data_IF_403456989063
#
_entry.id   IF_403456989063
#
_cell.length_a   1.000
_cell.length_b   1.000
_cell.length_c   1.000
_cell.angle_alpha   90.00
_cell.angle_beta   90.00
_cell.angle_gamma   90.00
#
_symmetry.space_group_name_H-M   'P 1'
#
loop_
_entity.id
_entity.type
_entity.pdbx_description
1 polymer ?
#
# COMPACT_ATOMS: atom_id res chain seq x y z
N UNK A 1 -33.21 -18.32 -35.14
CA UNK A 1 -32.11 -18.04 -36.10
C UNK A 1 -31.57 -17.19 -35.37
N UNK A 2 -30.25 -17.13 -34.60
CA UNK A 2 -29.40 -16.42 -33.79
C UNK A 2 -28.65 -15.12 -34.07
N UNK A 3 -28.23 -14.50 -33.86
CA UNK A 3 -26.53 -14.11 -33.82
C UNK A 3 -27.02 -12.49 -33.13
N UNK A 4 -26.80 -12.05 -31.46
CA UNK A 4 -25.59 -12.09 -30.78
C UNK A 4 -24.79 -11.09 -30.83
N UNK A 5 -25.17 -9.83 -29.49
CA UNK A 5 -23.88 -9.03 -29.23
C UNK A 5 -24.29 -8.86 -27.62
N UNK A 6 -24.12 -9.57 -27.10
CA UNK A 6 -23.69 -9.17 -25.67
C UNK A 6 -22.46 -8.60 -25.19
N UNK A 7 -22.08 -7.71 -24.55
CA UNK A 7 -21.39 -7.79 -23.76
C UNK A 7 -19.95 -7.11 -24.08
N UNK A 8 -19.36 -6.81 -25.36
CA UNK A 8 -17.75 -6.61 -25.36
C UNK A 8 -17.00 -5.82 -26.52
N UNK A 9 -18.02 -4.08 -25.58
CA UNK A 9 -17.45 -3.45 -26.35
C UNK A 9 -17.18 -2.09 -25.80
N UNK A 10 -16.36 -1.81 -25.09
CA UNK A 10 -15.60 -0.32 -24.97
C UNK A 10 -14.59 -0.41 -23.44
N UNK A 11 -13.78 -1.36 -23.73
CA UNK A 11 -12.10 -1.09 -23.21
C UNK A 11 -12.46 -0.06 -22.33
N UNK A 12 -12.04 0.31 -21.42
CA UNK A 12 -11.53 0.87 -20.37
C UNK A 12 -10.05 0.81 -20.40
N UNK A 13 -10.19 2.04 -20.90
CA UNK A 13 -8.19 2.13 -21.79
C UNK A 13 -7.57 2.26 -20.20
N UNK A 14 -6.64 1.53 -20.62
CA UNK A 14 -5.49 0.98 -18.76
C UNK A 14 -4.87 2.54 -18.92
N UNK A 15 -5.11 3.22 -19.92
CA UNK A 15 -3.74 4.45 -19.26
C UNK A 15 -4.04 5.83 -18.74
N UNK A 16 -5.44 6.19 -18.84
CA UNK A 16 -6.24 6.44 -17.61
C UNK A 16 -6.42 6.72 -16.04
N UNK A 17 -6.51 5.45 -16.32
CA UNK A 17 -6.90 4.62 -14.99
C UNK A 17 -5.48 5.00 -13.69
N UNK A 18 -4.36 4.52 -14.88
CA UNK A 18 -3.32 4.41 -14.03
C UNK A 18 -2.75 5.71 -13.73
N UNK A 19 -3.16 6.65 -14.46
CA UNK A 19 -2.44 8.01 -13.95
C UNK A 19 -3.30 8.90 -12.37
N UNK A 20 -4.78 8.48 -12.50
CA UNK A 20 -5.30 8.71 -11.47
C UNK A 20 -5.17 8.04 -10.22
N UNK A 21 -4.72 6.63 -10.43
CA UNK A 21 -3.89 5.60 -9.39
C UNK A 21 -3.40 6.09 -8.41
N UNK A 22 -2.31 7.57 -9.12
CA UNK A 22 -0.86 7.55 -8.91
C UNK A 22 -0.89 8.79 -7.35
N UNK A 23 -2.19 9.43 -7.16
CA UNK A 23 -2.45 10.55 -6.32
C UNK A 23 -3.06 10.21 -5.30
N UNK A 24 -3.54 8.88 -4.72
CA UNK A 24 -3.78 8.38 -3.38
C UNK A 24 -3.60 6.87 -2.93
N UNK A 25 -2.74 6.49 -2.11
CA UNK A 25 -2.92 5.08 -1.93
C UNK A 25 -3.89 4.00 -1.73
N UNK A 26 -4.33 3.21 -2.73
CA UNK A 26 -5.15 2.33 -2.71
C UNK A 26 -6.20 2.77 -3.66
N UNK A 27 -6.36 3.75 -4.58
CA UNK A 27 -7.78 4.20 -5.76
C UNK A 27 -7.62 2.98 -6.55
N UNK A 28 -6.25 2.88 -7.36
CA UNK A 28 -6.31 1.26 -8.58
C UNK A 28 -6.67 0.11 -7.91
N UNK A 29 -6.58 -0.14 -6.98
CA UNK A 29 -7.25 -2.00 -6.72
C UNK A 29 -8.49 -1.92 -6.51
N UNK A 30 -9.70 -0.79 -6.09
CA UNK A 30 -10.89 -1.33 -6.77
C UNK A 30 -11.35 -1.27 -7.51
N UNK A 31 -10.78 -0.54 -9.30
CA UNK A 31 -11.13 -1.40 -10.07
C UNK A 31 -10.98 -2.32 -11.09
N UNK A 32 -10.36 -3.41 -10.89
CA UNK A 32 -10.00 -4.58 -11.53
C UNK A 32 -10.19 -5.79 -10.71
N UNK A 33 -11.10 -5.61 -10.07
CA UNK A 33 -12.26 -6.98 -9.65
C UNK A 33 -11.26 -8.02 -8.64
N UNK A 34 -9.90 -7.80 -8.11
CA UNK A 34 -9.06 -8.45 -7.29
C UNK A 34 -9.56 -8.12 -5.98
N UNK A 35 -10.17 -7.69 -5.99
CA UNK A 35 -10.73 -7.24 -4.47
C UNK A 35 -10.62 -7.94 -3.10
N UNK A 36 -10.60 -9.22 -3.39
CA UNK A 36 -10.36 -10.24 -1.99
C UNK A 36 -9.41 -9.75 -1.24
N UNK A 37 -7.83 -9.30 -1.91
CA UNK A 37 -6.57 -9.37 -1.10
C UNK A 37 -6.17 -7.53 -0.99
N UNK A 38 -7.04 -6.83 -1.53
CA UNK A 38 -6.95 -5.38 -1.71
C UNK A 38 -7.11 -4.50 0.01
N UNK A 39 -8.20 -5.32 0.62
CA UNK A 39 -8.17 -4.50 2.07
C UNK A 39 -6.96 -4.83 2.69
N UNK A 40 -5.71 -5.78 2.61
CA UNK A 40 -5.20 -5.95 4.02
C UNK A 40 -4.24 -5.15 3.04
N UNK A 41 -3.66 -5.12 2.01
CA UNK A 41 -2.72 -4.06 0.95
C UNK A 41 -2.56 -2.64 2.06
N UNK A 42 -3.89 -2.41 1.41
CA UNK A 42 -4.63 -0.71 2.12
C UNK A 42 -4.20 -0.53 3.35
N UNK A 43 -4.47 -1.73 3.96
CA UNK A 43 -4.72 -1.66 6.03
C UNK A 43 -3.14 -1.28 5.85
N UNK A 44 -2.22 -2.01 5.22
CA UNK A 44 -1.05 -2.30 5.89
C UNK A 44 -0.21 -0.95 5.36
N UNK A 45 -0.24 -0.37 4.07
CA UNK A 45 0.29 0.86 3.63
C UNK A 45 -0.47 2.49 4.58
N UNK A 46 -1.69 2.06 4.77
CA UNK A 46 -1.99 3.27 5.47
C UNK A 46 -1.49 3.01 7.06
N UNK A 47 -1.40 2.16 7.51
CA UNK A 47 -0.92 1.63 8.92
C UNK A 47 0.20 2.30 9.07
N UNK A 48 1.19 1.26 8.05
CA UNK A 48 3.04 1.77 7.76
C UNK A 48 2.78 3.61 7.77
N UNK A 49 2.19 4.00 7.02
CA UNK A 49 2.54 5.55 6.51
C UNK A 49 2.06 6.51 7.91
N UNK A 50 0.71 6.20 8.60
CA UNK A 50 0.34 6.66 9.60
C UNK A 50 1.60 6.66 10.97
N UNK A 51 2.21 5.01 11.36
CA UNK A 51 2.96 4.79 12.01
C UNK A 51 4.36 6.03 11.50
N UNK A 52 4.69 5.86 10.34
CA UNK A 52 5.69 6.64 9.75
C UNK A 52 5.69 8.25 10.18
N UNK A 53 4.43 8.90 10.14
CA UNK A 53 4.23 9.99 10.24
C UNK A 53 4.17 10.62 11.85
N UNK A 54 3.59 9.55 12.32
CA UNK A 54 3.71 9.71 14.10
C UNK A 54 5.05 10.36 14.69
N UNK A 55 5.82 8.79 13.85
CA UNK A 55 7.04 9.10 14.59
C UNK A 55 7.77 10.31 13.81
N UNK A 56 7.46 10.70 13.04
CA UNK A 56 8.04 11.99 12.26
C UNK A 56 7.56 13.04 13.37
N UNK A 57 6.12 13.36 13.62
CA UNK A 57 6.14 14.57 14.29
C UNK A 57 6.79 14.84 15.46
N UNK A 58 6.81 13.25 16.51
CA UNK A 58 7.45 13.26 17.52
C UNK A 58 8.90 12.99 17.85
N UNK A 59 9.65 13.06 16.39
CA UNK A 59 11.02 13.45 16.21
C UNK A 59 11.20 14.98 16.16
N UNK A 60 10.15 15.88 15.47
CA UNK A 60 9.91 17.18 15.41
C UNK A 60 9.96 17.51 16.99
N UNK A 61 9.09 17.17 17.65
CA UNK A 61 9.00 17.24 18.93
C UNK A 61 10.36 17.25 20.06
N UNK A 62 10.47 15.97 20.32
CA UNK A 62 11.77 15.89 20.70
C UNK A 62 12.83 16.47 20.27
N UNK A 63 12.99 17.33 18.90
CA UNK A 63 14.31 17.86 18.44
C UNK A 63 14.17 19.12 18.78
N UNK A 64 12.72 19.90 18.51
CA UNK A 64 12.21 21.34 19.14
C UNK A 64 13.05 21.43 20.75
N UNK A 65 11.87 20.34 21.43
CA UNK A 65 12.25 20.35 22.94
C UNK A 65 13.62 20.26 23.41
N UNK A 66 14.52 19.94 22.50
CA UNK A 66 15.72 19.32 22.90
C UNK A 66 16.60 20.60 22.33
N UNK A 67 16.35 21.53 21.68
CA UNK A 67 16.91 22.75 21.21
C UNK A 67 16.93 24.09 22.35
N UNK A 68 15.39 24.22 22.79
CA UNK A 68 15.54 24.93 23.67
C UNK A 68 15.84 24.51 24.83
N UNK A 69 15.39 23.19 25.14
CA UNK A 69 16.78 22.85 26.89
C UNK A 69 18.06 22.99 26.52
N UNK A 70 18.93 22.22 25.60
CA UNK A 70 20.19 22.33 25.59
C UNK A 70 21.12 23.67 25.47
N UNK A 71 19.79 24.98 25.14
CA UNK A 71 20.57 26.30 25.57
C UNK A 71 20.11 26.56 26.93
N UNK A 72 18.58 26.37 27.77
CA UNK A 72 18.49 26.65 29.23
C UNK A 72 19.73 25.96 29.73
N UNK A 73 20.02 24.65 29.91
CA UNK A 73 20.75 24.04 30.17
C UNK A 73 22.55 24.59 30.26
N UNK A 74 22.57 24.95 29.24
CA UNK A 74 23.88 26.14 28.60
C UNK A 74 24.31 27.75 29.89
N UNK A 75 22.96 28.16 29.51
CA UNK A 75 22.88 29.33 30.40
C UNK A 75 22.94 30.24 29.55
N UNK A 76 22.18 30.20 28.31
CA UNK A 76 22.64 30.97 27.45
C UNK A 76 21.18 31.50 26.83
N UNK A 77 21.19 33.25 27.53
CA UNK A 77 19.72 33.76 27.73
C UNK A 77 20.47 35.29 26.50
N UNK A 78 19.52 35.99 25.95
CA UNK A 78 17.87 35.01 25.79
C UNK A 78 18.68 33.92 24.72
N UNK A 79 17.54 32.97 24.77
CA UNK A 79 17.83 31.50 23.53
C UNK A 79 17.01 31.60 22.29
N UNK A 80 17.25 32.04 21.35
CA UNK A 80 16.95 31.53 19.82
C UNK A 80 15.66 30.74 19.57
N UNK A 81 15.85 29.76 20.55
CA UNK A 81 14.60 28.82 20.87
C UNK A 81 13.68 28.81 21.69
N UNK A 82 13.29 29.95 21.72
CA UNK A 82 12.27 30.27 23.31
C UNK A 82 11.13 30.13 22.75
N UNK A 83 10.89 30.19 21.55
CA UNK A 83 9.47 29.59 20.51
C UNK A 83 9.18 28.16 20.55
N UNK A 84 10.57 27.54 20.99
CA UNK A 84 10.05 26.06 21.04
C UNK A 84 9.81 25.19 22.76
N UNK A 85 9.19 26.72 23.72
CA UNK A 85 9.04 26.56 24.90
C UNK A 85 7.80 25.55 24.82
N UNK A 86 6.73 25.85 24.39
CA UNK A 86 5.18 25.04 24.15
C UNK A 86 5.70 23.77 24.04
N UNK A 87 6.65 23.40 22.87
CA UNK A 87 7.32 21.74 22.22
C UNK A 87 7.79 21.08 24.18
N UNK A 88 8.51 22.06 24.68
CA UNK A 88 9.25 21.37 25.67
C UNK A 88 8.44 21.05 26.45
N UNK A 89 7.65 21.65 26.97
CA UNK A 89 6.57 21.19 27.97
C UNK A 89 5.17 20.12 27.31
N UNK A 90 5.35 20.16 26.04
CA UNK A 90 4.42 18.93 25.41
C UNK A 90 5.48 17.74 25.83
N UNK A 91 6.39 17.93 25.49
CA UNK A 91 7.38 16.75 25.97
C UNK A 91 7.80 15.98 27.04
N UNK A 92 6.90 16.85 27.75
CA UNK A 92 6.99 16.64 28.84
C UNK A 92 8.29 16.96 29.88
N UNK A 93 8.83 18.18 29.58
CA UNK A 93 9.32 19.36 30.29
C UNK A 93 10.71 18.72 31.09
N UNK A 94 11.50 17.69 29.99
CA UNK A 94 12.15 16.68 30.38
C UNK A 94 13.77 17.31 30.03
N UNK A 95 14.69 16.46 30.24
CA UNK A 95 16.14 17.18 30.21
C UNK A 95 17.00 17.05 28.90
N UNK A 96 17.78 17.65 28.47
CA UNK A 96 18.29 17.49 27.43
C UNK A 96 18.81 16.27 26.85
N UNK A 97 19.54 15.09 27.74
CA UNK A 97 19.76 14.18 27.58
C UNK A 97 18.34 12.97 27.41
N UNK A 98 18.02 13.06 27.75
CA UNK A 98 16.15 12.72 27.82
C UNK A 98 15.62 12.66 26.36
N UNK A 99 15.46 13.95 26.06
CA UNK A 99 15.23 14.53 24.53
C UNK A 99 15.42 13.87 23.24
N UNK A 100 17.30 13.87 23.90
CA UNK A 100 17.94 13.59 22.87
C UNK A 100 17.89 12.00 22.81
N UNK A 101 17.52 11.11 23.73
CA UNK A 101 17.17 9.82 23.59
C UNK A 101 16.08 9.51 23.00
N UNK A 102 14.89 10.34 23.69
CA UNK A 102 13.48 10.02 22.79
C UNK A 102 13.63 10.52 20.98
N UNK A 103 14.03 11.78 20.23
CA UNK A 103 14.69 12.06 19.41
C UNK A 103 15.22 10.86 18.60
N UNK A 104 16.15 10.42 18.97
CA UNK A 104 17.26 9.42 18.27
C UNK A 104 16.05 8.16 18.23
N UNK A 105 15.30 7.66 19.02
CA UNK A 105 14.29 6.54 19.26
C UNK A 105 13.42 6.75 17.80
N UNK A 106 12.56 8.18 18.34
CA UNK A 106 11.69 8.37 16.78
C UNK A 106 12.00 8.46 15.49
N UNK A 107 13.50 8.56 15.58
CA UNK A 107 13.76 8.72 14.20
C UNK A 107 14.38 7.03 13.54
N UNK A 108 15.05 6.57 14.85
CA UNK A 108 15.10 4.80 14.38
C UNK A 108 13.62 4.39 14.07
N UNK A 109 12.33 4.67 14.92
CA UNK A 109 11.51 4.09 14.23
C UNK A 109 10.28 4.49 13.14
N UNK A 110 10.71 5.91 12.78
CA UNK A 110 10.44 6.49 11.63
C UNK A 110 11.23 5.37 10.54
N UNK A 111 12.78 5.74 10.39
CA UNK A 111 13.20 5.59 9.46
C UNK A 111 13.26 4.02 9.16
N UNK A 112 13.04 2.89 9.97
CA UNK A 112 12.30 1.45 9.75
C UNK A 112 10.78 1.25 9.58
N UNK A 113 9.97 2.29 10.29
CA UNK A 113 8.77 2.58 9.24
C UNK A 113 8.69 2.50 7.94
N UNK A 114 9.22 3.45 7.45
CA UNK A 114 9.61 3.73 5.65
C UNK A 114 10.46 2.90 4.98
N UNK A 115 11.12 2.08 5.82
CA UNK A 115 12.02 0.75 5.20
C UNK A 115 10.49 -0.53 5.28
N UNK A 116 10.24 -0.49 5.75
CA UNK A 116 8.88 -1.68 5.87
C UNK A 116 7.83 -1.44 5.28
N UNK A 117 7.70 0.38 4.68
CA UNK A 117 6.48 0.53 4.16
C UNK A 117 7.04 0.03 2.66
N UNK A 118 8.23 0.40 2.30
CA UNK A 118 8.79 0.37 1.01
C UNK A 118 8.92 -1.32 0.83
N UNK A 119 9.52 -2.07 1.70
CA UNK A 119 9.39 -3.69 1.25
C UNK A 119 8.35 -4.06 1.12
N UNK A 120 7.08 -4.25 1.69
CA UNK A 120 5.80 -4.17 1.50
C UNK A 120 4.76 -3.75 0.44
N UNK A 121 5.42 -2.94 0.18
CA UNK A 121 5.35 -2.20 -1.15
C UNK A 121 5.80 -3.09 -2.48
N UNK A 122 7.46 -3.52 -2.52
CA UNK A 122 7.65 -4.32 -3.45
C UNK A 122 7.16 -5.63 -3.69
N UNK A 123 6.41 -6.59 -2.45
CA UNK A 123 5.83 -7.11 -2.00
C UNK A 123 4.62 -7.43 -2.89
N UNK A 124 3.87 -6.20 -2.87
CA UNK A 124 2.83 -6.22 -3.52
C UNK A 124 3.40 -6.12 -5.00
N UNK A 125 3.93 -5.57 -5.58
CA UNK A 125 4.19 -5.59 -6.90
C UNK A 125 4.97 -6.45 -7.59
N UNK A 126 5.39 -7.22 -6.56
CA UNK A 126 5.77 -9.00 -7.05
C UNK A 126 4.74 -9.62 -6.81
N UNK A 127 3.33 -9.83 -6.10
CA UNK A 127 2.53 -10.76 -6.19
C UNK A 127 1.87 -10.29 -7.45
N UNK A 128 1.85 -8.95 -7.67
CA UNK A 128 0.71 -8.50 -8.88
C UNK A 128 1.31 -8.61 -9.78
N UNK A 129 2.44 -9.23 -10.28
CA UNK A 129 3.56 -9.01 -11.41
C UNK A 129 3.52 -10.64 -11.53
N UNK A 130 3.62 -11.61 -10.46
CA UNK A 130 3.23 -13.30 -10.63
C UNK A 130 2.15 -13.38 -11.08
N UNK A 131 1.04 -12.64 -10.15
CA UNK A 131 -0.25 -13.30 -10.90
C UNK A 131 -0.59 -12.79 -12.00
N UNK A 132 -0.62 -11.54 -12.49
CA UNK A 132 -0.77 -10.94 -14.19
C UNK A 132 0.04 -12.35 -15.00
N UNK A 133 1.76 -12.42 -14.84
CA UNK A 133 2.19 -13.41 -15.73
C UNK A 133 1.51 -14.93 -15.69
N UNK A 134 1.21 -15.10 -14.51
CA UNK A 134 0.28 -16.61 -14.64
C UNK A 134 -1.00 -16.85 -15.19
N UNK A 135 -1.87 -14.85 -15.21
CA UNK A 135 -3.18 -14.99 -16.13
C UNK A 135 -2.64 -14.93 -17.22
N UNK A 136 -1.27 -14.65 -18.09
CA UNK A 136 -1.28 -14.58 -19.27
C UNK A 136 -0.31 -16.35 -19.56
N UNK A 137 -0.65 -17.19 -18.87
CA UNK A 137 -0.69 -18.35 -18.99
C UNK A 137 -1.83 -19.24 -18.82
N UNK A 138 -2.34 -18.84 -19.02
CA UNK A 138 -4.06 -19.73 -18.91
C UNK A 138 -4.18 -20.52 -20.53
N UNK A 139 -3.72 -21.31 -20.36
CA UNK A 139 -3.59 -22.46 -21.67
C UNK A 139 -5.03 -22.88 -21.56
N UNK A 140 -5.79 -22.00 -22.86
CA UNK A 140 -7.08 -22.06 -23.07
C UNK A 140 -7.69 -23.41 -22.85
N UNK A 141 -8.59 -23.60 -21.52
CA UNK A 141 -9.07 -24.53 -21.43
C UNK A 141 -10.69 -24.68 -22.18
N UNK A 142 -10.29 -24.31 -23.87
CA UNK A 142 -11.42 -25.13 -24.85
C UNK A 142 -11.15 -26.55 -24.88
N UNK A 143 -11.24 -27.72 -23.69
CA UNK A 143 -11.57 -28.96 -23.97
C UNK A 143 -13.13 -29.02 -23.31
N UNK A 144 -14.14 -28.46 -23.71
CA UNK A 144 -15.37 -28.99 -23.48
C UNK A 144 -15.60 -29.96 -24.36
N UNK A 145 -15.78 -31.33 -23.23
CA UNK A 145 -16.12 -32.70 -23.36
C UNK A 145 -18.20 -32.66 -23.44
N UNK A 146 -18.55 -32.77 -24.32
CA UNK A 146 -20.42 -33.04 -24.25
C UNK A 146 -20.71 -34.43 -24.51
N UNK A 147 -21.48 -34.49 -23.90
CA UNK A 147 -21.72 -36.25 -23.55
C UNK A 147 -23.38 -35.86 -23.69
N UNK A 148 -23.71 -36.67 -24.96
CA UNK A 148 -24.97 -36.72 -25.01
C UNK A 148 -26.15 -38.08 -25.11
N UNK A 149 -26.69 -38.36 -24.36
CA UNK A 149 -27.25 -39.82 -24.33
C UNK A 149 -28.50 -39.87 -25.57
N UNK A 150 -28.07 -40.64 -26.88
CA UNK A 150 -28.78 -40.94 -28.08
C UNK A 150 -30.08 -41.39 -27.40
N UNK A 151 -31.42 -40.78 -28.24
CA UNK A 151 -32.48 -41.93 -27.86
C UNK A 151 -33.00 -43.06 -28.43
N UNK A 152 -31.62 -43.79 -29.22
CA UNK A 152 -31.63 -45.19 -29.88
C UNK A 152 -30.45 -46.40 -28.71
N UNK A 153 -30.36 -45.90 -27.37
CA UNK A 153 -29.69 -46.59 -26.34
C UNK A 153 -27.94 -46.17 -27.30
N UNK A 154 -27.76 -45.48 -28.02
CA UNK A 154 -26.17 -45.03 -27.93
C UNK A 154 -25.60 -44.01 -27.18
N UNK A 155 -24.34 -43.91 -27.36
CA UNK A 155 -23.49 -42.08 -26.48
C UNK A 155 -22.66 -41.77 -27.46
N UNK A 156 -23.33 -40.77 -27.67
CA UNK A 156 -22.41 -39.79 -28.73
C UNK A 156 -21.30 -38.77 -27.82
N UNK A 157 -20.07 -39.19 -28.20
CA UNK A 157 -19.20 -38.08 -27.80
C UNK A 157 -18.53 -36.81 -28.98
N UNK A 158 -19.05 -35.95 -28.92
CA UNK A 158 -18.49 -34.76 -29.70
C UNK A 158 -17.18 -33.84 -28.79
N UNK A 159 -16.12 -33.81 -30.03
CA UNK A 159 -15.06 -32.89 -28.89
C UNK A 159 -14.89 -31.87 -30.24
N UNK A 160 -14.99 -30.76 -29.62
CA UNK A 160 -14.63 -29.61 -30.56
C UNK A 160 -13.64 -28.92 -30.27
N UNK A 161 -12.36 -29.07 -30.98
CA UNK A 161 -10.80 -28.29 -30.84
C UNK A 161 -11.01 -26.42 -31.37
N UNK A 162 -11.02 -25.81 -30.90
CA UNK A 162 -10.79 -24.59 -30.90
C UNK A 162 -9.53 -24.24 -31.53
N UNK A 163 -8.82 -23.37 -32.79
CA UNK A 163 -7.53 -23.11 -33.33
C UNK A 163 -7.55 -21.23 -33.23
#
# INVERSE_FOLDING_TARGET
>A
MVVDTAAVDTLRTPGRALRRSLLAPGLGQVYNGQAEKTPFVIVALLGAGAYAAYNHDRYLLYRHAFLYQSRVEAGITPNEFERFADEWVEAGSLSAVTLRSLRENARSSRDIAIVLTGAVYALQALDAYVSAHLQDFDVGEDLSLHVAPEASGGVTLTMRLGL
#
